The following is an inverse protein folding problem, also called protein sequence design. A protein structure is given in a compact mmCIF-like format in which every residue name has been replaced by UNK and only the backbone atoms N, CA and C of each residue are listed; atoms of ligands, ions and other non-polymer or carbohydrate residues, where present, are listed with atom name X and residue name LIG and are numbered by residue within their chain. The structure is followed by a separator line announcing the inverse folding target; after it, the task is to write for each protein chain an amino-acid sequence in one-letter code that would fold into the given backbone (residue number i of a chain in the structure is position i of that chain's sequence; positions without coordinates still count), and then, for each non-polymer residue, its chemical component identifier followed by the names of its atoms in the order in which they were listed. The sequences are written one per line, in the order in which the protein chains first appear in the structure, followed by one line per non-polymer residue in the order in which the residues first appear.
data_IF_069177219511
#
_entry.id   IF_069177219511
#
_cell.length_a   1.000
_cell.length_b   1.000
_cell.length_c   1.000
_cell.angle_alpha   90.00
_cell.angle_beta   90.00
_cell.angle_gamma   90.00
#
_symmetry.space_group_name_H-M   'P 1'
#
loop_
_entity.id
_entity.type
_entity.pdbx_description
1 polymer ?
#
# COMPACT_ATOMS: atom_id res chain seq x y z
N UNK A 1 37.06 67.27 -27.05
CA UNK A 1 37.00 66.00 -26.00
C UNK A 1 35.76 65.49 -26.38
N UNK A 2 36.14 64.05 -26.53
CA UNK A 2 35.16 63.13 -27.29
C UNK A 2 36.03 61.92 -26.02
N UNK A 3 34.45 62.04 -25.55
CA UNK A 3 34.44 60.47 -24.46
C UNK A 3 33.95 59.17 -25.37
N UNK A 4 34.29 58.15 -25.13
CA UNK A 4 34.26 56.66 -25.74
C UNK A 4 33.64 56.38 -24.76
N UNK A 5 32.14 55.92 -24.57
CA UNK A 5 31.68 54.74 -23.65
C UNK A 5 31.40 53.22 -24.19
N UNK A 6 32.31 52.77 -23.42
CA UNK A 6 32.98 50.98 -23.63
C UNK A 6 31.61 50.27 -23.11
N UNK A 7 30.92 49.84 -24.06
CA UNK A 7 29.50 48.71 -23.87
C UNK A 7 29.91 47.62 -23.41
N UNK A 8 30.41 46.81 -21.97
CA UNK A 8 30.88 45.71 -21.69
C UNK A 8 29.67 44.55 -21.58
N UNK A 9 29.22 43.86 -22.43
CA UNK A 9 28.24 42.54 -22.86
C UNK A 9 29.05 41.15 -21.83
N UNK A 10 27.80 41.20 -20.40
CA UNK A 10 28.09 40.05 -19.81
C UNK A 10 27.40 39.01 -20.29
N UNK A 11 27.93 37.82 -20.83
CA UNK A 11 27.47 36.81 -21.49
C UNK A 11 27.00 35.98 -20.42
N UNK A 12 26.15 36.04 -19.80
CA UNK A 12 25.32 34.88 -19.12
C UNK A 12 25.29 32.93 -19.60
N UNK A 13 26.25 32.47 -19.43
CA UNK A 13 25.97 30.62 -20.13
C UNK A 13 25.32 30.52 -19.11
N UNK A 14 24.11 29.75 -19.58
CA UNK A 14 23.19 29.34 -18.50
C UNK A 14 23.38 27.65 -19.01
N UNK A 15 24.29 26.84 -18.19
CA UNK A 15 24.49 25.27 -18.10
C UNK A 15 23.45 24.73 -17.59
N UNK A 16 22.53 24.37 -18.80
CA UNK A 16 21.57 23.06 -18.31
C UNK A 16 22.12 21.76 -18.04
N UNK A 17 21.73 21.86 -16.53
CA UNK A 17 22.02 20.52 -16.02
C UNK A 17 20.61 19.23 -16.26
N UNK A 18 21.34 18.50 -17.71
CA UNK A 18 20.11 17.54 -18.13
C UNK A 18 20.28 16.24 -16.91
N UNK A 19 19.61 16.44 -15.96
CA UNK A 19 19.34 15.21 -15.33
C UNK A 19 19.08 14.02 -15.99
N UNK A 20 19.77 13.08 -16.69
CA UNK A 20 19.48 11.90 -17.45
C UNK A 20 18.99 10.69 -16.54
N UNK A 21 17.34 10.47 -16.59
CA UNK A 21 16.74 9.49 -15.43
C UNK A 21 16.79 8.35 -16.29
N UNK A 22 17.24 7.34 -15.49
CA UNK A 22 18.43 6.27 -16.23
C UNK A 22 16.99 5.55 -16.31
N UNK A 23 16.52 5.38 -17.33
CA UNK A 23 15.36 3.92 -17.38
C UNK A 23 15.17 2.79 -17.16
N UNK A 24 15.25 2.07 -16.12
CA UNK A 24 15.39 0.47 -16.22
C UNK A 24 15.21 -0.19 -17.64
N UNK A 25 16.05 -1.22 -18.09
CA UNK A 25 15.25 -1.73 -19.37
C UNK A 25 13.97 -2.66 -18.32
N UNK A 26 12.97 -3.15 -19.66
CA UNK A 26 12.02 -3.70 -19.20
C UNK A 26 12.39 -5.66 -18.51
N UNK A 27 12.04 -5.93 -17.73
CA UNK A 27 12.33 -7.15 -17.40
C UNK A 27 11.22 -8.63 -17.94
N UNK A 28 11.54 -9.10 -17.96
CA UNK A 28 11.28 -10.60 -18.72
C UNK A 28 10.24 -10.94 -17.89
N UNK A 29 9.71 -10.56 -16.70
CA UNK A 29 9.25 -11.06 -15.70
C UNK A 29 7.54 -11.56 -15.55
N UNK A 30 7.06 -12.46 -15.30
CA UNK A 30 5.51 -12.21 -15.16
C UNK A 30 4.79 -10.96 -14.38
N UNK A 31 4.32 -10.36 -15.14
CA UNK A 31 3.46 -8.96 -13.89
C UNK A 31 3.08 -9.16 -12.66
N UNK A 32 2.98 -10.50 -12.13
CA UNK A 32 2.30 -10.93 -10.81
C UNK A 32 3.50 -11.19 -10.33
N UNK A 33 5.06 -11.28 -10.78
CA UNK A 33 6.01 -11.79 -9.72
C UNK A 33 6.68 -10.45 -8.96
N UNK A 34 6.79 -9.16 -9.74
CA UNK A 34 7.31 -7.89 -8.79
C UNK A 34 6.36 -6.99 -9.57
N UNK A 35 5.90 -5.97 -8.93
CA UNK A 35 5.11 -4.66 -8.86
C UNK A 35 6.01 -3.81 -9.97
N UNK A 36 5.35 -3.68 -10.89
CA UNK A 36 6.60 -3.04 -12.16
C UNK A 36 5.94 -1.44 -11.61
N UNK A 37 6.69 -0.57 -12.29
CA UNK A 37 6.70 1.06 -12.48
C UNK A 37 5.59 1.63 -12.42
N UNK A 38 5.06 1.20 -13.22
CA UNK A 38 4.05 1.60 -14.20
C UNK A 38 2.63 0.99 -14.04
N UNK A 39 2.72 -0.13 -13.07
CA UNK A 39 1.65 -1.18 -12.90
C UNK A 39 1.30 -0.94 -10.94
N UNK A 40 2.24 -0.24 -10.71
CA UNK A 40 1.53 -0.48 -8.87
C UNK A 40 0.23 0.25 -9.06
N UNK A 41 -0.39 -0.24 -8.03
CA UNK A 41 -1.50 0.23 -7.57
C UNK A 41 -1.26 0.40 -6.02
N UNK A 42 -1.99 1.95 -5.61
CA UNK A 42 -1.92 1.83 -3.71
C UNK A 42 -1.78 0.83 -2.97
N UNK A 43 -2.86 0.22 -3.41
CA UNK A 43 -3.18 -1.39 -2.83
C UNK A 43 -2.58 -1.97 -2.81
N UNK A 44 -1.39 -2.38 -3.99
CA UNK A 44 -0.82 -3.79 -4.07
C UNK A 44 0.86 -3.03 -2.83
N UNK A 45 1.16 -1.69 -3.57
CA UNK A 45 1.89 -1.29 -2.20
C UNK A 45 1.70 -1.74 -0.55
N UNK A 46 0.61 -0.78 -0.44
CA UNK A 46 -0.12 -0.88 0.89
C UNK A 46 0.27 -1.91 1.33
N UNK A 47 -0.60 -3.56 0.80
CA UNK A 47 -0.44 -4.93 1.03
C UNK A 47 1.06 -5.44 1.43
N UNK A 48 2.14 -5.15 1.01
CA UNK A 48 3.09 -4.77 1.27
C UNK A 48 4.11 -4.41 2.23
N UNK A 49 3.48 -2.88 2.59
CA UNK A 49 4.01 -1.78 3.52
C UNK A 49 3.60 -2.39 4.87
N UNK A 50 2.52 -2.55 4.98
CA UNK A 50 1.71 -3.22 6.44
C UNK A 50 1.79 -4.81 6.92
N UNK A 51 2.69 -5.31 6.40
CA UNK A 51 2.58 -6.57 6.55
C UNK A 51 4.42 -7.32 6.83
N UNK A 52 5.07 -5.30 6.55
CA UNK A 52 6.38 -5.38 6.85
C UNK A 52 7.51 -4.64 7.45
N UNK A 53 8.05 -5.33 8.56
CA UNK A 53 8.75 -4.67 9.39
C UNK A 53 10.03 -3.93 9.21
N UNK A 54 10.54 -4.45 7.94
CA UNK A 54 11.93 -4.28 7.13
C UNK A 54 11.41 -3.49 5.61
N UNK A 55 11.33 -2.17 5.15
CA UNK A 55 11.56 -1.82 3.56
C UNK A 55 12.70 -1.17 3.68
N UNK A 56 13.34 -2.03 2.48
CA UNK A 56 14.76 -1.45 1.91
C UNK A 56 14.68 -0.98 0.68
N UNK A 57 15.33 0.19 0.18
CA UNK A 57 15.70 0.23 -1.24
C UNK A 57 17.13 -0.44 -1.10
N UNK A 58 17.03 -1.11 -2.45
CA UNK A 58 17.96 -2.08 -2.56
C UNK A 58 18.95 -2.20 -4.03
N UNK A 59 19.96 -2.43 -4.70
CA UNK A 59 20.51 -2.34 -5.94
C UNK A 59 21.04 -3.89 -5.84
N UNK A 60 20.07 -4.83 -7.28
CA UNK A 60 20.64 -6.68 -6.96
C UNK A 60 22.34 -5.84 -7.47
N UNK A 61 22.88 -7.07 -6.77
CA UNK A 61 24.66 -7.05 -7.01
C UNK A 61 24.89 -8.37 -7.50
N UNK A 62 24.21 -9.05 -6.79
CA UNK A 62 24.95 -10.71 -7.88
C UNK A 62 23.25 -11.64 -7.10
N UNK A 63 23.00 -12.41 -8.46
CA UNK A 63 22.03 -13.26 -8.15
C UNK A 63 22.89 -15.05 -8.29
N UNK A 64 22.88 -15.84 -7.57
CA UNK A 64 23.36 -17.32 -7.47
C UNK A 64 22.31 -18.10 -7.71
N UNK A 65 22.43 -18.99 -8.31
CA UNK A 65 20.78 -20.44 -8.53
C UNK A 65 21.49 -21.21 -7.10
N UNK A 66 21.25 -21.83 -5.90
CA UNK A 66 20.82 -22.68 -5.22
C UNK A 66 21.26 -23.87 -5.86
N UNK A 67 22.15 -25.08 -4.87
CA UNK A 67 21.95 -26.54 -5.18
C UNK A 67 20.31 -27.18 -5.50
N UNK A 68 20.52 -28.33 -5.99
CA UNK A 68 19.13 -28.90 -6.43
C UNK A 68 18.37 -29.22 -4.42
N UNK A 69 19.22 -29.97 -3.92
CA UNK A 69 19.26 -29.97 -2.50
C UNK A 69 18.67 -28.88 -1.51
N UNK A 70 18.96 -27.33 -1.47
CA UNK A 70 18.78 -26.51 -0.90
C UNK A 70 17.42 -25.60 -1.86
N UNK A 71 16.71 -26.30 -2.88
CA UNK A 71 15.84 -26.42 -3.78
C UNK A 71 14.99 -27.37 -3.78
N UNK A 72 14.81 -28.07 -3.39
CA UNK A 72 14.23 -29.76 -3.48
C UNK A 72 12.44 -29.38 -3.18
N UNK A 73 12.13 -28.17 -2.23
CA UNK A 73 11.20 -27.71 -1.78
C UNK A 73 10.33 -26.93 -3.33
N UNK A 74 11.01 -26.70 -3.96
CA UNK A 74 10.55 -25.79 -4.86
C UNK A 74 10.40 -26.00 -5.58
N UNK A 75 8.92 -25.57 -6.38
CA UNK A 75 8.15 -26.01 -7.86
C UNK A 75 8.99 -26.11 -9.05
N UNK A 76 9.34 -26.98 -9.76
CA UNK A 76 9.54 -27.20 -11.00
C UNK A 76 9.99 -25.78 -12.09
N UNK A 77 8.47 -25.23 -12.29
CA UNK A 77 8.34 -23.58 -12.71
C UNK A 77 9.42 -22.93 -12.31
N UNK A 78 9.81 -22.91 -11.21
CA UNK A 78 10.88 -21.53 -10.17
C UNK A 78 12.00 -22.41 -10.05
N UNK A 79 12.74 -21.23 -9.63
CA UNK A 79 14.23 -21.52 -9.50
C UNK A 79 14.30 -20.61 -8.07
N UNK A 80 15.10 -21.55 -7.28
CA UNK A 80 15.28 -20.48 -5.75
C UNK A 80 16.98 -20.20 -6.25
N UNK A 81 17.23 -18.65 -6.10
CA UNK A 81 18.25 -17.98 -5.85
C UNK A 81 18.85 -17.22 -4.53
N UNK A 82 20.26 -17.30 -4.18
CA UNK A 82 20.57 -16.53 -3.35
C UNK A 82 20.52 -14.77 -3.72
N UNK A 83 19.98 -13.75 -3.59
CA UNK A 83 20.66 -12.35 -3.36
C UNK A 83 21.23 -11.48 -3.00
N UNK A 84 22.28 -11.22 -3.53
CA UNK A 84 23.00 -10.19 -2.74
C UNK A 84 23.00 -8.69 -3.20
N UNK A 85 21.99 -7.90 -2.27
CA UNK A 85 22.12 -6.60 -2.76
C UNK A 85 22.21 -5.49 -2.04
N UNK A 86 22.96 -4.38 -2.75
CA UNK A 86 23.56 -3.08 -2.24
C UNK A 86 22.88 -2.74 -1.57
N UNK A 87 22.39 -1.82 -0.21
CA UNK A 87 21.68 -1.64 0.38
C UNK A 87 21.46 0.66 -0.08
N UNK A 88 20.36 1.03 -0.69
CA UNK A 88 20.56 2.25 -0.94
C UNK A 88 19.99 3.52 0.12
N UNK A 89 18.78 2.93 0.79
CA UNK A 89 18.32 3.29 1.51
C UNK A 89 17.34 2.36 2.61
N UNK A 90 17.95 2.81 3.57
CA UNK A 90 16.37 2.26 5.13
C UNK A 90 15.34 2.71 5.06
N UNK A 91 14.15 2.46 4.49
CA UNK A 91 12.53 3.22 4.77
C UNK A 91 12.03 2.95 5.53
N UNK A 92 11.95 1.94 6.18
CA UNK A 92 11.33 1.54 7.31
C UNK A 92 12.35 0.01 8.58
N UNK A 93 12.60 0.25 9.59
CA UNK A 93 13.58 -0.97 9.88
C UNK A 93 14.08 -0.13 11.59
N UNK A 94 13.72 -1.23 12.48
CA UNK A 94 14.51 -1.01 14.07
C UNK A 94 16.21 -1.49 13.47
N UNK A 95 16.92 -0.63 14.47
CA UNK A 95 17.91 -1.47 14.74
C UNK A 95 19.36 -0.87 13.73
N UNK A 96 18.92 -0.27 12.26
CA UNK A 96 19.26 -0.01 11.09
C UNK A 96 19.67 -1.24 9.96
N UNK A 97 20.48 -1.49 9.90
CA UNK A 97 20.84 -2.12 8.25
C UNK A 97 22.43 -1.88 8.31
N UNK A 98 22.52 -3.50 7.45
CA UNK A 98 24.22 -3.50 7.12
C UNK A 98 24.04 -2.64 5.86
N UNK A 99 25.19 -2.75 5.03
CA UNK A 99 25.38 -2.04 4.02
C UNK A 99 25.02 -2.67 2.68
N UNK A 100 24.86 -4.40 2.56
CA UNK A 100 24.59 -4.95 2.13
C UNK A 100 23.64 -6.28 2.60
N UNK A 101 22.58 -6.65 2.22
CA UNK A 101 21.65 -7.86 2.46
C UNK A 101 21.83 -8.94 1.54
N UNK A 102 21.53 -9.92 2.25
CA UNK A 102 21.14 -11.41 1.60
C UNK A 102 19.89 -12.11 1.56
N UNK A 103 19.24 -12.30 0.92
CA UNK A 103 17.90 -12.74 1.06
C UNK A 103 17.58 -14.13 -0.32
N UNK A 104 16.61 -15.17 0.40
CA UNK A 104 16.08 -16.01 -0.89
C UNK A 104 15.09 -15.37 -2.12
N UNK A 105 15.17 -15.70 -3.09
CA UNK A 105 14.05 -15.42 -3.91
C UNK A 105 13.61 -16.28 -4.77
N UNK A 106 12.35 -16.80 -5.10
CA UNK A 106 12.04 -18.15 -5.64
C UNK A 106 11.80 -17.49 -6.93
N UNK A 107 12.61 -17.51 -8.15
CA UNK A 107 12.47 -16.86 -9.53
C UNK A 107 11.43 -17.71 -10.55
N UNK A 108 10.63 -17.05 -11.43
CA UNK A 108 9.61 -17.42 -12.25
C UNK A 108 10.97 -18.25 -13.68
N UNK A 109 11.04 -19.35 -14.42
CA UNK A 109 11.64 -19.80 -15.21
C UNK A 109 10.92 -19.08 -16.86
N UNK A 110 11.53 -18.77 -17.66
CA UNK A 110 10.61 -18.63 -18.82
C UNK A 110 10.17 -20.09 -19.92
N UNK A 111 10.22 -20.10 -20.47
CA UNK A 111 9.85 -20.93 -21.78
C UNK A 111 10.96 -21.86 -21.78
N UNK A 112 12.10 -21.21 -21.81
CA UNK A 112 13.52 -21.84 -21.83
C UNK A 112 14.03 -22.17 -20.65
N UNK A 113 13.90 -22.03 -19.87
CA UNK A 113 13.50 -22.69 -17.99
C UNK A 113 15.36 -21.95 -17.87
N UNK A 114 15.40 -20.93 -18.29
CA UNK A 114 15.77 -19.69 -17.73
C UNK A 114 14.85 -18.41 -17.34
N UNK A 115 15.96 -17.99 -15.90
CA UNK A 115 15.95 -17.03 -15.02
C UNK A 115 15.92 -16.02 -15.75
N UNK A 116 15.41 -14.47 -15.25
CA UNK A 116 15.87 -13.22 -15.80
C UNK A 116 16.72 -12.35 -15.38
N UNK A 117 17.17 -11.50 -15.81
CA UNK A 117 18.75 -10.80 -15.51
C UNK A 117 18.20 -9.81 -14.35
N UNK A 118 18.46 -10.01 -13.26
CA UNK A 118 18.53 -8.78 -12.14
C UNK A 118 19.38 -8.67 -11.31
N UNK A 119 20.71 -8.88 -12.29
CA UNK A 119 21.66 -7.84 -12.01
C UNK A 119 21.54 -6.03 -12.31
N UNK A 120 21.95 -5.41 -11.15
CA UNK A 120 21.91 -3.45 -11.21
C UNK A 120 20.37 -3.33 -11.33
N UNK A 121 19.40 -4.12 -11.45
CA UNK A 121 17.75 -3.76 -10.99
C UNK A 121 18.35 -3.35 -9.49
N UNK A 122 17.20 -1.66 -9.28
CA UNK A 122 17.17 -1.16 -8.46
C UNK A 122 15.66 -1.59 -7.81
N UNK A 123 15.66 -2.14 -6.68
CA UNK A 123 13.92 -2.68 -6.15
C UNK A 123 13.86 -2.15 -4.38
N UNK A 124 12.63 -2.25 -4.13
CA UNK A 124 11.91 -2.00 -2.83
C UNK A 124 12.20 -3.78 -2.08
N UNK A 125 12.50 -3.94 -1.34
CA UNK A 125 11.99 -5.04 -0.76
C UNK A 125 11.44 -5.20 0.62
N UNK A 126 10.13 -5.62 0.71
CA UNK A 126 9.40 -5.60 1.92
C UNK A 126 9.63 -7.11 2.80
N UNK A 127 10.17 -7.09 3.88
CA UNK A 127 10.25 -8.23 4.77
C UNK A 127 10.67 -8.27 6.19
N UNK A 128 11.59 -8.75 6.88
CA UNK A 128 12.04 -8.64 7.98
C UNK A 128 13.37 -9.39 8.12
N UNK A 129 14.69 -8.56 9.40
CA UNK A 129 15.75 -9.07 9.77
C UNK A 129 15.96 -10.31 9.85
N UNK A 130 16.65 -11.54 9.44
CA UNK A 130 16.98 -12.99 10.16
C UNK A 130 17.29 -12.97 11.76
N UNK A 131 16.63 -12.81 12.94
CA UNK A 131 17.14 -12.54 14.06
C UNK A 131 18.34 -13.58 13.97
N UNK A 132 19.64 -13.13 14.76
CA UNK A 132 21.16 -13.21 15.27
C UNK A 132 21.54 -13.37 13.88
N UNK A 133 21.03 -13.13 12.59
CA UNK A 133 21.91 -12.87 11.28
C UNK A 133 22.37 -11.46 10.47
N UNK A 134 22.99 -10.86 10.94
CA UNK A 134 23.24 -9.48 10.85
C UNK A 134 23.31 -9.64 8.97
N UNK A 135 22.46 -8.66 8.26
CA UNK A 135 22.04 -8.66 6.73
C UNK A 135 21.69 -9.92 6.33
N UNK A 136 20.88 -10.79 6.90
CA UNK A 136 20.32 -11.76 6.05
C UNK A 136 18.47 -10.99 6.32
N UNK A 137 17.79 -11.04 5.22
CA UNK A 137 16.59 -10.66 5.16
C UNK A 137 15.45 -11.65 4.19
N UNK A 138 14.41 -11.95 5.59
CA UNK A 138 13.34 -13.11 5.01
C UNK A 138 12.36 -11.62 4.18
N UNK A 139 11.85 -12.08 2.91
CA UNK A 139 10.89 -11.36 2.27
C UNK A 139 9.69 -11.96 3.11
N UNK A 140 8.97 -11.17 3.28
CA UNK A 140 7.18 -10.97 4.01
C UNK A 140 6.39 -11.78 3.79
N UNK A 141 6.43 -12.10 2.32
CA UNK A 141 5.45 -13.17 1.43
C UNK A 141 6.59 -13.13 0.09
N UNK A 142 5.81 -14.65 -0.42
CA UNK A 142 6.68 -14.62 -1.65
C UNK A 142 7.05 -13.72 -2.69
N UNK A 143 8.21 -13.21 -3.39
CA UNK A 143 7.95 -12.31 -4.34
C UNK A 143 7.86 -10.66 -3.59
N UNK A 144 8.10 -10.53 -2.60
CA UNK A 144 7.55 -8.97 -1.92
C UNK A 144 8.54 -7.69 -2.03
N UNK A 145 8.31 -7.58 -3.54
CA UNK A 145 9.49 -6.72 -4.48
C UNK A 145 8.68 -5.84 -4.79
N UNK A 146 9.01 -4.74 -5.25
CA UNK A 146 8.53 -3.56 -6.60
C UNK A 146 9.66 -3.02 -6.53
N UNK A 147 9.65 -2.51 -8.18
CA UNK A 147 10.66 -2.12 -9.21
C UNK A 147 10.85 -0.65 -8.25
N UNK A 148 11.87 -0.14 -8.43
CA UNK A 148 11.95 1.25 -8.03
C UNK A 148 11.85 2.11 -9.46
N UNK A 149 10.67 3.07 -8.64
CA UNK A 149 10.43 4.06 -10.12
C UNK A 149 9.77 5.28 -9.04
N UNK A 150 10.01 6.65 -9.39
CA UNK A 150 9.30 7.92 -8.66
C UNK A 150 8.22 7.95 -8.14
N UNK A 151 6.90 6.91 -8.90
CA UNK A 151 6.35 6.95 -8.62
C UNK A 151 5.99 5.80 -6.92
N UNK A 152 6.61 4.73 -7.16
CA UNK A 152 6.34 3.68 -6.36
C UNK A 152 7.61 4.01 -5.07
N UNK A 153 8.11 4.98 -5.51
CA UNK A 153 8.91 5.80 -4.41
C UNK A 153 8.08 6.76 -3.37
N UNK A 154 7.43 7.32 -4.23
CA UNK A 154 6.70 8.39 -3.46
C UNK A 154 5.10 7.37 -2.43
N UNK A 155 4.52 6.25 -3.04
CA UNK A 155 3.88 5.29 -2.59
C UNK A 155 4.34 4.84 -1.22
N UNK A 156 5.73 4.24 -1.80
CA UNK A 156 5.79 3.31 -0.41
C UNK A 156 6.38 3.94 0.69
N UNK A 157 6.79 5.54 0.39
CA UNK A 157 7.17 6.49 1.80
C UNK A 157 6.02 7.24 2.21
N UNK A 158 5.03 7.69 1.66
CA UNK A 158 3.46 7.67 2.17
C UNK A 158 3.00 6.92 2.87
N UNK A 159 3.13 5.88 2.06
CA UNK A 159 2.09 4.44 3.28
C UNK A 159 2.93 4.42 4.08
N UNK A 160 4.05 4.29 4.38
CA UNK A 160 5.10 3.84 4.91
C UNK A 160 5.21 4.68 6.77
N UNK A 161 4.64 6.09 6.09
CA UNK A 161 4.63 7.27 7.07
C UNK A 161 3.26 7.12 7.66
N UNK A 162 2.00 6.95 7.01
CA UNK A 162 1.20 6.65 7.69
C UNK A 162 1.00 5.16 9.01
N UNK A 163 1.73 4.58 8.11
CA UNK A 163 1.41 2.52 9.00
C UNK A 163 2.55 3.02 10.30
N UNK A 164 3.48 3.93 10.75
CA UNK A 164 4.15 3.88 11.91
C UNK A 164 4.09 5.05 12.46
N UNK A 165 2.46 5.81 12.05
CA UNK A 165 1.71 6.60 13.09
C UNK A 165 1.33 5.74 14.30
N UNK A 166 1.31 6.32 15.49
CA UNK A 166 0.35 5.62 16.50
C UNK A 166 -0.85 5.73 16.65
N UNK A 167 -1.33 6.53 16.06
CA UNK A 167 -2.84 6.19 15.20
C UNK A 167 -3.29 5.69 13.81
N UNK A 168 -2.16 5.24 13.52
CA UNK A 168 -2.39 4.36 12.16
C UNK A 168 -3.41 3.65 11.80
N UNK A 169 -4.21 4.21 11.63
CA UNK A 169 -5.78 2.89 10.27
C UNK A 169 -5.17 1.27 10.41
N UNK A 170 -6.27 0.51 11.59
CA UNK A 170 -6.43 -0.83 11.78
C UNK A 170 -6.57 -1.50 10.98
N UNK A 171 -6.35 -2.89 10.85
CA UNK A 171 -6.95 -3.87 9.88
C UNK A 171 -8.57 -4.16 10.17
N UNK A 172 -9.39 -4.34 9.73
CA UNK A 172 -10.63 -4.50 9.52
C UNK A 172 -10.51 -5.80 9.93
N UNK A 173 -11.60 -6.42 10.32
CA UNK A 173 -11.38 -8.10 10.50
C UNK A 173 -12.93 -8.26 10.27
N UNK A 174 -14.01 -7.69 10.71
CA UNK A 174 -15.66 -7.96 10.42
C UNK A 174 -16.70 -6.85 10.88
N UNK A 175 -17.51 -6.85 10.32
CA UNK A 175 -18.42 -5.83 10.91
C UNK A 175 -19.08 -6.08 12.31
N UNK A 176 -19.05 -5.46 13.38
CA UNK A 176 -19.60 -6.26 14.33
C UNK A 176 -20.98 -6.05 14.98
N UNK A 177 -21.61 -4.59 14.39
CA UNK A 177 -22.93 -4.31 14.76
C UNK A 177 -23.63 -3.32 13.86
N UNK A 178 -24.33 -3.22 13.32
CA UNK A 178 -25.02 -1.93 13.00
C UNK A 178 -26.56 -1.79 13.01
N UNK A 179 -27.06 -0.56 13.13
CA UNK A 179 -28.20 -0.01 13.41
C UNK A 179 -29.03 0.76 12.49
N UNK A 180 -29.86 1.25 11.95
CA UNK A 180 -30.78 2.11 11.82
C UNK A 180 -31.41 2.78 12.52
N UNK A 181 -31.54 4.13 12.69
CA UNK A 181 -32.62 5.14 13.43
C UNK A 181 -33.06 6.12 12.25
N UNK A 182 -34.35 6.22 12.70
CA UNK A 182 -35.16 6.86 11.34
C UNK A 182 -35.46 8.40 12.51
N UNK A 183 -34.76 9.50 11.58
CA UNK A 183 -36.06 10.21 11.96
C UNK A 183 -37.11 11.10 12.15
N UNK A 184 -37.39 12.17 12.86
CA UNK A 184 -38.54 12.60 13.20
C UNK A 184 -39.24 12.90 11.56
N UNK A 185 -38.74 13.28 10.64
CA UNK A 185 -39.18 14.26 9.24
C UNK A 185 -38.64 13.15 8.42
N UNK A 186 -39.62 12.47 7.84
CA UNK A 186 -40.04 11.43 6.48
C UNK A 186 -38.40 11.86 5.97
N UNK A 187 -37.99 11.05 5.28
CA UNK A 187 -36.45 10.53 4.76
C UNK A 187 -35.11 11.16 5.41
N UNK A 188 -35.39 11.84 6.34
CA UNK A 188 -34.25 11.67 7.50
C UNK A 188 -34.33 10.38 8.16
N UNK A 189 -32.79 10.25 9.09
CA UNK A 189 -32.39 9.01 9.21
C UNK A 189 -30.93 9.16 9.78
N UNK A 190 -29.94 8.19 10.36
CA UNK A 190 -29.07 7.66 10.73
C UNK A 190 -28.32 6.20 10.48
N UNK A 191 -27.21 6.20 10.11
CA UNK A 191 -27.37 4.53 9.61
C UNK A 191 -25.51 4.82 10.59
N UNK A 192 -25.37 3.62 11.62
CA UNK A 192 -24.38 3.69 12.49
C UNK A 192 -24.10 2.18 12.36
N UNK A 193 -22.47 1.85 11.67
CA UNK A 193 -21.96 0.20 11.35
C UNK A 193 -20.45 0.52 12.49
N UNK A 194 -20.46 -0.73 12.85
CA UNK A 194 -19.60 -0.72 14.34
C UNK A 194 -18.64 -1.90 13.40
N UNK A 195 -17.12 -1.49 13.29
CA UNK A 195 -15.84 -2.67 12.77
C UNK A 195 -15.30 -3.20 13.66
N UNK A 196 -14.95 -4.44 13.89
CA UNK A 196 -13.58 -4.97 14.58
C UNK A 196 -12.67 -4.70 13.95
N UNK A 197 -11.38 -4.51 15.02
CA UNK A 197 -10.42 -4.47 14.21
C UNK A 197 -9.16 -5.12 14.62
N UNK A 198 -7.82 -5.30 14.30
CA UNK A 198 -7.21 -6.58 14.52
C UNK A 198 -6.23 -5.92 15.86
N UNK A 199 -6.77 -4.96 16.49
CA UNK A 199 -6.19 -4.34 17.66
C UNK A 199 -7.41 -3.92 19.15
N UNK A 200 -8.74 -4.34 18.80
CA UNK A 200 -10.02 -4.01 19.12
C UNK A 200 -9.87 -1.99 19.33
N UNK A 201 -9.34 -1.75 18.57
CA UNK A 201 -9.77 -0.32 18.77
C UNK A 201 -10.81 0.34 18.21
N UNK A 202 -11.56 1.01 18.52
CA UNK A 202 -13.03 1.43 17.79
C UNK A 202 -12.86 2.09 16.90
N UNK A 203 -13.46 1.90 15.75
CA UNK A 203 -13.62 2.20 14.17
C UNK A 203 -15.35 2.01 13.73
N UNK A 204 -15.95 3.37 13.56
CA UNK A 204 -16.97 3.51 13.42
C UNK A 204 -17.46 4.03 12.02
N UNK A 205 -18.47 3.97 11.12
CA UNK A 205 -19.42 4.04 10.19
C UNK A 205 -20.59 5.04 10.32
N UNK A 206 -20.26 6.26 9.97
CA UNK A 206 -21.89 7.54 10.73
C UNK A 206 -22.19 7.44 9.04
N UNK A 207 -23.55 7.27 8.47
CA UNK A 207 -24.54 7.70 7.57
C UNK A 207 -25.22 8.52 7.82
N UNK A 208 -25.67 9.83 7.14
CA UNK A 208 -26.71 10.77 7.53
C UNK A 208 -27.50 10.85 6.12
N UNK A 209 -28.96 10.81 6.39
CA UNK A 209 -29.64 10.72 5.85
C UNK A 209 -30.61 12.19 6.13
N UNK A 210 -30.74 13.27 5.16
CA UNK A 210 -31.68 14.51 5.43
C UNK A 210 -32.49 14.94 4.29
N UNK A 211 -33.30 15.17 4.14
CA UNK A 211 -35.09 15.54 3.25
C UNK A 211 -33.83 16.83 2.27
N UNK A 212 -33.93 16.63 0.88
CA UNK A 212 -33.39 17.70 0.20
C UNK A 212 -32.00 17.16 0.35
N UNK A 213 -31.31 16.48 0.99
CA UNK A 213 -29.94 17.35 1.37
C UNK A 213 -28.82 15.89 0.38
N UNK A 214 -27.64 16.02 -0.12
CA UNK A 214 -27.06 14.59 -0.32
C UNK A 214 -26.71 13.86 0.81
N UNK A 215 -26.93 12.54 0.86
CA UNK A 215 -26.55 11.22 1.47
C UNK A 215 -24.81 11.41 2.28
N UNK A 216 -24.48 11.93 3.20
CA UNK A 216 -22.89 11.94 4.08
C UNK A 216 -22.63 10.82 4.72
N UNK A 217 -21.02 10.33 4.49
CA UNK A 217 -20.98 9.59 5.45
C UNK A 217 -19.10 9.86 6.27
N UNK A 218 -19.12 9.51 7.23
CA UNK A 218 -18.35 9.43 7.90
C UNK A 218 -17.77 8.46 8.60
N UNK A 219 -15.72 8.50 8.75
CA UNK A 219 -15.61 7.88 9.70
C UNK A 219 -14.69 8.07 11.17
N UNK A 220 -15.46 7.12 11.69
CA UNK A 220 -14.83 7.43 13.88
C UNK A 220 -13.70 6.63 14.29
N UNK A 221 -12.59 7.35 14.43
CA UNK A 221 -11.58 5.95 15.28
C UNK A 221 -11.84 6.36 16.48
N UNK A 222 -12.61 6.99 17.27
CA UNK A 222 -12.98 7.37 18.47
C UNK A 222 -14.00 6.63 18.96
N UNK A 223 -13.99 7.07 20.53
CA UNK A 223 -15.30 5.95 20.82
C UNK A 223 -16.37 7.07 20.81
N UNK A 224 -16.06 8.41 20.22
CA UNK A 224 -17.36 9.90 20.59
C UNK A 224 -17.36 9.48 18.63
N UNK A 225 -18.24 10.24 18.68
CA UNK A 225 -18.64 10.14 17.23
C UNK A 225 -18.19 11.86 17.03
N UNK A 226 -17.16 12.28 16.28
CA UNK A 226 -16.66 13.42 16.32
C UNK A 226 -17.95 14.16 14.98
N UNK A 227 -18.17 15.38 15.20
CA UNK A 227 -19.30 16.44 14.46
C UNK A 227 -18.70 16.22 13.50
N UNK A 228 -16.98 16.77 13.33
CA UNK A 228 -16.21 17.05 12.11
C UNK A 228 -16.19 15.53 11.42
N UNK A 229 -15.99 14.61 12.06
CA UNK A 229 -15.59 13.44 10.80
C UNK A 229 -16.28 13.63 9.68
N UNK A 230 -15.88 13.35 8.61
CA UNK A 230 -15.69 12.83 7.57
C UNK A 230 -15.32 11.60 6.70
N UNK A 231 -15.68 11.42 5.43
CA UNK A 231 -15.29 10.66 4.46
C UNK A 231 -14.04 10.24 4.46
N UNK A 232 -12.76 9.29 4.39
CA UNK A 232 -11.36 9.05 4.07
C UNK A 232 -11.14 9.83 2.70
N UNK A 233 -9.98 10.13 2.41
CA UNK A 233 -9.66 10.82 1.37
C UNK A 233 -8.67 9.04 0.71
N UNK A 234 -9.43 9.27 -0.59
CA UNK A 234 -8.58 8.48 -1.53
C UNK A 234 -7.38 8.05 -1.51
N UNK A 235 -6.66 7.14 -1.46
CA UNK A 235 -5.28 6.77 -1.40
C UNK A 235 -4.49 7.30 -0.12
N UNK A 236 -5.34 7.21 1.23
CA UNK A 236 -4.98 6.94 2.22
C UNK A 236 -4.71 5.29 3.07
N UNK A 237 -4.33 5.40 4.19
CA UNK A 237 -3.80 3.69 4.67
C UNK A 237 -5.13 3.61 5.66
N UNK A 238 -5.88 4.94 5.86
CA UNK A 238 -7.79 4.60 6.24
C UNK A 238 -8.70 4.07 5.58
N UNK A 239 -8.58 4.73 3.86
CA UNK A 239 -9.36 4.30 2.97
C UNK A 239 -8.93 3.09 2.44
N UNK A 240 -7.86 2.20 2.39
CA UNK A 240 -7.16 1.13 2.12
C UNK A 240 -7.42 0.52 2.91
N UNK A 241 -7.72 0.63 4.28
CA UNK A 241 -8.27 -0.10 5.28
C UNK A 241 -9.92 -0.60 4.98
N UNK A 242 -10.42 0.14 5.09
CA UNK A 242 -12.51 0.32 4.53
C UNK A 242 -11.99 -0.27 3.04
N UNK A 243 -11.33 0.19 1.79
CA UNK A 243 -11.83 -0.32 0.66
C UNK A 243 -11.49 -1.79 0.30
N UNK A 244 -10.25 -2.16 0.85
CA UNK A 244 -10.08 -3.50 0.70
C UNK A 244 -10.23 -4.64 1.87
N UNK A 245 -10.72 -4.05 2.86
CA UNK A 245 -11.13 -4.75 4.39
C UNK A 245 -13.00 -4.87 4.77
N UNK A 246 -13.50 -4.00 3.87
CA UNK A 246 -14.98 -4.31 4.38
C UNK A 246 -15.89 -5.35 3.43
N UNK A 247 -16.54 -6.24 4.12
CA UNK A 247 -17.53 -6.80 3.16
C UNK A 247 -18.23 -5.98 1.85
N UNK A 248 -18.38 -6.57 0.83
CA UNK A 248 -19.18 -6.23 0.04
C UNK A 248 -20.72 -5.68 0.37
N UNK A 249 -21.15 -6.76 0.88
CA UNK A 249 -22.45 -6.53 1.70
C UNK A 249 -22.32 -6.55 3.01
N UNK A 250 -23.49 -5.97 3.54
CA UNK A 250 -23.71 -5.75 5.08
C UNK A 250 -24.69 -6.76 5.68
N UNK A 251 -23.83 -7.92 6.19
CA UNK A 251 -24.12 -9.12 6.86
C UNK A 251 -25.53 -8.85 7.91
N UNK A 252 -27.16 -9.71 7.28
CA UNK A 252 -28.22 -9.20 8.13
C UNK A 252 -28.37 -9.38 9.48
N UNK A 253 -27.24 -10.72 9.60
CA UNK A 253 -27.18 -11.00 11.32
C UNK A 253 -26.24 -10.11 11.78
N UNK A 254 -25.90 -9.12 11.64
CA UNK A 254 -25.06 -7.73 12.39
C UNK A 254 -26.12 -6.47 12.63
N UNK A 255 -27.09 -6.57 11.65
CA UNK A 255 -28.50 -5.33 11.98
C UNK A 255 -29.16 -5.85 13.44
N UNK A 256 -28.93 -4.92 14.42
CA UNK A 256 -29.45 -5.30 15.33
C UNK A 256 -31.02 -4.05 15.90
N UNK A 257 -31.80 -4.93 16.25
CA UNK A 257 -33.07 -4.39 17.21
C UNK A 257 -33.91 -3.78 16.06
N UNK A 258 -33.35 -4.42 14.48
CA UNK A 258 -34.23 -3.86 13.24
C UNK A 258 -35.34 -4.92 12.91
N UNK A 259 -36.82 -3.61 12.48
CA UNK A 259 -37.60 -4.27 11.30
C UNK A 259 -37.01 -4.46 10.30
N UNK A 260 -37.83 -5.01 9.36
CA UNK A 260 -37.10 -5.15 8.00
C UNK A 260 -36.95 -4.16 7.32
N UNK A 261 -37.20 -2.97 7.38
CA UNK A 261 -37.52 -1.71 6.89
C UNK A 261 -35.95 -0.70 7.04
N UNK A 262 -35.85 -0.92 8.21
CA UNK A 262 -34.48 -0.82 9.11
C UNK A 262 -33.72 -1.32 8.39
N UNK A 263 -33.64 -2.77 8.68
CA UNK A 263 -32.22 -3.97 7.72
C UNK A 263 -31.77 -3.46 6.63
N UNK A 264 -33.21 -2.89 5.56
CA UNK A 264 -33.21 -3.12 4.12
C UNK A 264 -32.53 -1.41 3.91
N UNK A 265 -32.64 -0.29 5.05
CA UNK A 265 -32.24 0.95 5.33
C UNK A 265 -30.82 1.13 5.37
N UNK A 266 -30.29 0.10 6.71
CA UNK A 266 -28.96 0.00 6.82
C UNK A 266 -28.31 -1.01 6.09
N UNK A 267 -28.41 -1.54 5.34
CA UNK A 267 -27.75 -2.62 3.69
C UNK A 267 -27.75 -1.64 2.67
N UNK A 268 -29.03 -0.59 2.47
CA UNK A 268 -28.62 0.31 1.49
C UNK A 268 -27.84 1.57 1.60
N UNK A 269 -27.84 1.84 2.89
CA UNK A 269 -26.68 2.78 3.23
C UNK A 269 -25.14 2.47 3.58
N UNK A 270 -25.04 1.32 3.87
CA UNK A 270 -23.67 0.28 3.68
C UNK A 270 -23.39 -0.03 2.44
N UNK A 271 -23.99 -0.28 1.70
CA UNK A 271 -23.75 -0.06 0.05
C UNK A 271 -23.11 1.64 -0.11
N UNK A 272 -24.11 2.34 0.01
CA UNK A 272 -23.04 3.55 -0.44
C UNK A 272 -22.23 3.88 -0.03
N UNK A 273 -21.58 3.68 1.04
CA UNK A 273 -20.39 3.91 1.86
C UNK A 273 -19.33 2.51 0.53
N UNK A 274 -20.01 1.72 0.17
CA UNK A 274 -18.63 0.92 -0.72
C UNK A 274 -18.58 1.46 -2.24
N UNK A 275 -19.51 2.01 -2.14
CA UNK A 275 -19.84 2.91 -3.48
C UNK A 275 -19.03 3.90 -3.57
N UNK A 276 -19.21 5.27 -2.66
CA UNK A 276 -18.42 6.18 -2.45
C UNK A 276 -16.65 5.47 -2.25
N UNK A 277 -16.60 4.59 -1.60
CA UNK A 277 -14.98 3.97 -1.10
C UNK A 277 -14.64 3.86 -2.74
N UNK A 278 -15.12 3.22 -3.73
CA UNK A 278 -15.22 2.69 -5.14
C UNK A 278 -13.90 1.18 -4.85
N UNK A 279 -13.46 0.34 -6.02
CA UNK A 279 -13.04 -0.40 -5.93
C UNK A 279 -11.73 -0.43 -5.43
N UNK A 280 -11.40 -1.60 -4.48
CA UNK A 280 -10.16 -1.46 -4.18
C UNK A 280 -8.98 -1.43 -4.76
N UNK A 281 -8.68 -1.44 -5.81
CA UNK A 281 -7.76 -1.68 -6.63
C UNK A 281 -6.24 -2.23 -6.95
N UNK A 282 -6.83 -3.31 -6.10
CA UNK A 282 -5.69 -4.67 -5.88
C UNK A 282 -5.45 -5.43 -7.49
N UNK A 283 -4.21 -5.58 -7.85
CA UNK A 283 -4.24 -6.14 -9.40
C UNK A 283 -3.50 -7.12 -8.61
N UNK A 284 -2.68 -7.88 -7.18
CA UNK A 284 -1.89 -8.94 -7.27
C UNK A 284 -2.89 -9.88 -6.26
#
# INVERSE_FOLDING_TARGET
MRFVHAKTGLCLILLSISTATSAQAPLDLPPSFVIEADQASFSDIADLVVISPLIVDVTFRNVRKLSAEQSAAVPASLERVLVEADVMALIRGQGGITPRVRFLLDMPKNAKGRIPKLQKQRMYLFGRQVTGRPGEVQLARPNALALFSTTNDALVRAITKEAVQADAARRITSVSSAFHSAGTVLGEGETQIFLKTDNDQPLSLTILSRPGQQKTWAVSTAEVIDASATAPQRFTLLWYRLACGLPRALPSDRVEGASNADTARAQADYKFVIDSLGPCGRKR
#
